data_IF_936230058886
#
_entry.id   IF_936230058886
#
_cell.length_a   1.000
_cell.length_b   1.000
_cell.length_c   1.000
_cell.angle_alpha   90.00
_cell.angle_beta   90.00
_cell.angle_gamma   90.00
#
_symmetry.space_group_name_H-M   'P 1'
#
loop_
_entity.id
_entity.type
_entity.pdbx_description
1 polymer ?
#
# COMPACT_ATOMS: atom_id res chain seq x y z
N UNK A 1 -13.18 5.66 2.07
CA UNK A 1 -11.66 4.22 2.29
C UNK A 1 -11.90 3.24 1.77
N UNK A 2 -11.51 2.45 0.70
CA UNK A 2 -11.29 1.62 -0.30
C UNK A 2 -11.15 0.26 0.55
N UNK A 3 -11.56 -0.75 0.88
CA UNK A 3 -11.21 -2.07 1.73
C UNK A 3 -11.75 -3.15 0.44
N UNK A 4 -11.09 -4.28 0.95
CA UNK A 4 -12.13 -5.50 -0.06
C UNK A 4 -13.44 -5.84 0.72
N UNK A 5 -13.99 -6.36 0.11
CA UNK A 5 -14.23 -7.11 -1.02
C UNK A 5 -14.21 -5.92 -2.67
N UNK A 6 -13.89 -4.40 -2.55
CA UNK A 6 -13.87 -3.85 -3.58
C UNK A 6 -13.27 -4.04 -4.89
N UNK A 7 -13.40 -4.39 -5.85
CA UNK A 7 -12.62 -5.24 -6.83
C UNK A 7 -11.11 -4.82 -7.34
N UNK A 8 -10.96 -3.19 -6.98
CA UNK A 8 -9.49 -2.91 -7.04
C UNK A 8 -8.42 -3.77 -6.16
N UNK A 9 -9.09 -4.64 -5.15
CA UNK A 9 -8.20 -5.71 -4.42
C UNK A 9 -8.51 -7.03 -5.22
N UNK A 10 -9.03 -6.93 -6.07
CA UNK A 10 -9.06 -8.53 -7.11
C UNK A 10 -8.69 -8.27 -8.26
N UNK A 11 -8.45 -7.41 -8.94
CA UNK A 11 -8.81 -7.68 -10.40
C UNK A 11 -7.62 -8.11 -11.33
N UNK A 12 -6.68 -8.54 -10.53
CA UNK A 12 -5.58 -9.44 -11.61
C UNK A 12 -5.05 -10.72 -10.26
N UNK A 13 -4.95 -9.96 -9.12
CA UNK A 13 -4.41 -10.78 -7.89
C UNK A 13 -5.71 -10.72 -6.90
N UNK A 14 -5.82 -11.79 -6.00
CA UNK A 14 -6.59 -11.49 -4.71
C UNK A 14 -6.24 -11.26 -3.90
N UNK A 15 -6.09 -9.93 -2.86
CA UNK A 15 -5.71 -9.48 -1.43
C UNK A 15 -6.52 -9.39 -1.09
N UNK A 16 -7.07 -10.02 0.16
CA UNK A 16 -7.63 -9.81 1.23
C UNK A 16 -7.88 -8.62 2.06
N UNK A 17 -6.11 -7.61 2.20
CA UNK A 17 -6.05 -6.78 3.00
C UNK A 17 -5.44 -5.79 1.94
N UNK A 18 -5.43 -4.41 2.53
CA UNK A 18 -4.46 -3.34 2.03
C UNK A 18 -3.21 -3.73 2.89
N UNK A 19 -1.92 -4.01 2.44
CA UNK A 19 -0.33 -4.03 2.83
C UNK A 19 0.24 -2.58 3.42
N UNK A 20 0.49 -3.02 4.49
CA UNK A 20 1.44 -2.53 5.22
C UNK A 20 2.90 -2.38 4.80
N UNK A 21 3.27 -1.66 4.01
CA UNK A 21 4.90 -1.51 3.96
C UNK A 21 5.40 -0.84 4.12
N UNK A 22 6.96 -1.06 5.10
CA UNK A 22 8.17 -0.19 5.67
C UNK A 22 8.57 0.46 4.93
N UNK A 23 8.58 1.92 5.14
CA UNK A 23 9.85 2.55 4.84
C UNK A 23 11.17 1.84 5.44
N UNK A 24 12.17 2.39 4.41
CA UNK A 24 13.26 1.54 4.29
C UNK A 24 14.01 1.94 5.80
N UNK A 25 14.22 3.00 6.53
CA UNK A 25 14.74 2.86 7.94
C UNK A 25 14.00 2.06 9.09
N UNK A 26 12.99 1.67 8.97
CA UNK A 26 12.30 0.75 9.66
C UNK A 26 12.24 -1.22 8.97
N UNK A 27 12.65 -0.78 7.96
CA UNK A 27 12.55 -2.38 6.98
C UNK A 27 13.76 -3.50 7.74
N UNK A 28 13.72 -3.69 8.46
CA UNK A 28 14.31 -5.33 8.68
C UNK A 28 13.67 -6.44 9.30
N UNK A 29 14.40 -7.97 9.08
CA UNK A 29 14.05 -8.92 9.85
C UNK A 29 12.98 -8.79 10.94
N UNK A 30 11.72 -9.59 11.47
CA UNK A 30 11.12 -9.30 12.60
C UNK A 30 11.33 -7.85 13.35
N UNK A 31 10.99 -6.64 12.77
CA UNK A 31 10.83 -5.38 12.84
C UNK A 31 8.74 -5.42 12.59
N UNK A 32 9.05 -4.02 12.95
CA UNK A 32 7.20 -3.74 12.41
C UNK A 32 7.35 -2.80 11.18
N UNK A 33 6.46 -3.07 11.01
CA UNK A 33 5.81 -2.32 9.29
C UNK A 33 5.62 -0.84 9.22
N UNK A 34 4.76 -0.93 10.42
CA UNK A 34 4.32 1.21 10.55
C UNK A 34 5.80 1.46 11.56
N UNK A 35 5.65 3.05 10.71
CA UNK A 35 6.61 3.82 11.40
C UNK A 35 5.95 4.42 12.41
N UNK A 36 6.92 4.50 13.75
CA UNK A 36 6.77 5.19 14.74
C UNK A 36 6.08 6.48 14.32
N UNK A 37 5.44 6.64 15.61
CA UNK A 37 4.60 8.33 15.55
C UNK A 37 5.57 9.24 15.72
N UNK A 38 6.97 9.17 16.39
CA UNK A 38 7.85 9.88 16.72
C UNK A 38 8.96 10.03 15.58
N UNK A 39 8.76 9.40 14.53
CA UNK A 39 9.37 9.85 13.51
C UNK A 39 9.04 10.87 12.67
N UNK A 40 7.69 11.38 12.65
CA UNK A 40 6.93 12.45 12.16
C UNK A 40 6.74 13.34 12.87
N UNK A 41 6.27 14.46 12.70
CA UNK A 41 5.74 15.38 12.59
C UNK A 41 4.61 15.65 13.52
N UNK A 42 4.52 15.96 15.04
CA UNK A 42 3.41 16.16 16.00
C UNK A 42 2.73 17.28 15.72
N UNK A 43 1.38 17.07 15.79
CA UNK A 43 0.97 15.40 16.64
C UNK A 43 0.60 14.81 15.38
N UNK A 44 1.40 13.43 15.18
CA UNK A 44 1.32 12.16 14.70
C UNK A 44 0.21 11.22 14.54
N UNK A 45 -0.60 11.16 13.97
CA UNK A 45 -1.64 9.62 14.86
C UNK A 45 -1.23 8.42 14.26
N UNK A 46 -1.80 7.26 14.67
CA UNK A 46 -1.52 6.21 14.75
C UNK A 46 -0.92 5.95 13.18
N UNK A 47 -0.12 5.43 12.97
CA UNK A 47 0.35 4.92 11.56
C UNK A 47 0.27 3.29 11.13
N UNK A 48 0.02 2.38 12.34
CA UNK A 48 -0.47 1.01 12.19
C UNK A 48 -1.34 0.89 11.47
N UNK A 49 -2.34 1.30 10.92
CA UNK A 49 -3.54 0.89 9.96
C UNK A 49 -3.03 1.29 8.60
N UNK A 50 -3.10 0.52 7.68
CA UNK A 50 -2.40 1.41 5.96
C UNK A 50 -4.19 1.54 5.43
N UNK A 51 -4.21 2.60 4.48
CA UNK A 51 -5.48 3.14 3.88
C UNK A 51 -5.91 2.98 2.75
N UNK A 52 -6.47 2.98 1.71
CA UNK A 52 -6.28 3.52 0.53
C UNK A 52 -7.31 4.24 0.84
N UNK A 53 -7.18 5.65 -0.11
CA UNK A 53 -8.37 6.74 0.06
C UNK A 53 -8.68 6.83 -1.32
N UNK A 54 -9.83 7.20 -1.83
CA UNK A 54 -10.02 7.45 -3.59
C UNK A 54 -10.87 8.47 -3.47
N UNK A 55 -11.18 8.89 -4.62
CA UNK A 55 -12.22 9.85 -4.88
C UNK A 55 -12.81 9.53 -6.22
N UNK A 56 -14.16 9.52 -6.17
CA UNK A 56 -14.69 9.60 -7.60
C UNK A 56 -14.89 10.81 -8.49
N UNK A 57 -15.30 10.84 -9.63
CA UNK A 57 -16.14 11.64 -10.42
C UNK A 57 -17.41 11.84 -10.54
N UNK A 58 -18.32 12.35 -10.67
CA UNK A 58 -20.01 12.75 -10.91
C UNK A 58 -20.40 11.76 -11.45
N UNK A 59 -19.64 10.56 -12.54
CA UNK A 59 -20.16 9.67 -13.19
C UNK A 59 -19.53 8.12 -12.39
N UNK A 60 -19.47 8.46 -11.05
CA UNK A 60 -18.71 7.09 -10.19
C UNK A 60 -17.46 6.80 -11.07
N UNK A 61 -16.45 7.47 -11.45
CA UNK A 61 -15.60 6.54 -11.69
C UNK A 61 -14.40 7.07 -10.64
N UNK A 62 -13.56 6.02 -10.54
CA UNK A 62 -12.21 6.43 -9.18
C UNK A 62 -11.32 7.12 -10.09
N UNK A 63 -11.11 8.22 -9.80
CA UNK A 63 -10.12 9.46 -10.37
C UNK A 63 -8.84 9.52 -9.65
N UNK A 64 -8.66 9.53 -8.41
CA UNK A 64 -7.40 9.52 -7.52
C UNK A 64 -7.12 8.61 -6.42
N UNK A 65 -6.61 8.20 -5.87
CA UNK A 65 -6.34 6.97 -5.17
C UNK A 65 -4.71 8.30 -4.25
N UNK A 66 -5.05 7.46 -2.96
CA UNK A 66 -3.87 7.43 -2.10
C UNK A 66 -4.03 6.87 -1.49
N UNK A 67 -2.63 5.98 -1.17
CA UNK A 67 -1.64 5.39 0.14
C UNK A 67 -1.76 6.34 0.98
N UNK A 68 -2.25 5.08 2.22
CA UNK A 68 -2.24 6.23 3.61
C UNK A 68 -1.18 5.52 4.57
N UNK A 69 -0.07 6.15 5.48
CA UNK A 69 0.37 5.11 6.28
C UNK A 69 0.80 3.55 5.93
N UNK A 70 1.23 3.84 4.54
CA UNK A 70 2.04 2.63 3.92
C UNK A 70 2.67 3.41 2.30
N UNK A 71 4.06 2.68 3.01
CA UNK A 71 4.73 3.04 1.72
C UNK A 71 4.74 2.15 0.61
N UNK A 72 4.01 1.95 -0.03
CA UNK A 72 3.76 1.17 -0.97
C UNK A 72 4.96 1.39 -2.34
N UNK A 73 5.34 2.30 -2.47
CA UNK A 73 6.66 2.81 -3.32
C UNK A 73 7.49 2.42 -2.93
N UNK A 74 8.18 2.06 -1.69
CA UNK A 74 9.14 1.77 -1.18
C UNK A 74 9.49 0.00 -1.67
N UNK A 75 8.06 -0.81 -1.23
CA UNK A 75 8.34 -2.14 -2.19
C UNK A 75 8.35 -2.24 -3.75
N UNK A 76 9.09 -1.29 -4.23
CA UNK A 76 9.50 -1.06 -5.51
C UNK A 76 10.38 -0.88 -5.79
N UNK A 77 10.86 0.62 -5.07
CA UNK A 77 12.67 1.00 -4.80
C UNK A 77 13.27 -0.23 -4.10
N UNK A 78 12.83 -0.86 -3.45
CA UNK A 78 13.93 -1.67 -2.31
C UNK A 78 13.76 -3.02 -2.86
N UNK A 79 13.36 -3.51 -3.70
CA UNK A 79 13.32 -4.58 -3.66
C UNK A 79 14.49 -5.60 -4.19
N UNK A 80 15.54 -5.01 -4.03
CA UNK A 80 17.36 -5.56 -3.70
C UNK A 80 17.90 -5.55 -2.39
N UNK A 81 17.20 -4.95 -1.55
CA UNK A 81 17.54 -4.87 -0.21
C UNK A 81 17.34 -5.86 0.50
N UNK A 82 17.28 -7.11 0.21
CA UNK A 82 17.53 -8.52 0.23
C UNK A 82 16.08 -9.42 -0.12
N UNK A 83 16.37 -10.53 -0.19
CA UNK A 83 15.38 -12.03 -0.56
C UNK A 83 14.50 -11.43 1.07
N UNK A 84 14.22 -11.32 1.89
CA UNK A 84 13.78 -10.83 3.42
C UNK A 84 12.47 -9.73 2.66
N UNK A 85 12.59 -8.84 2.18
CA UNK A 85 12.47 -7.32 1.52
C UNK A 85 11.41 -7.54 0.49
N UNK A 86 12.15 -8.59 0.10
CA UNK A 86 10.98 -8.83 -1.88
C UNK A 86 10.33 -9.81 -1.55
N UNK A 87 10.38 -10.72 -0.65
CA UNK A 87 9.19 -11.86 -0.34
C UNK A 87 8.04 -11.28 0.41
N UNK A 88 8.67 -10.24 1.33
CA UNK A 88 8.16 -10.08 2.04
C UNK A 88 6.70 -8.84 2.03
N UNK A 89 7.34 -7.77 1.54
CA UNK A 89 7.14 -6.43 1.38
C UNK A 89 7.21 -5.93 -0.24
N UNK A 90 8.15 -6.34 -1.34
CA UNK A 90 7.81 -5.69 -2.86
C UNK A 90 6.71 -6.49 -3.70
N UNK A 91 6.67 -7.83 -3.30
CA UNK A 91 5.86 -9.22 -4.03
C UNK A 91 3.97 -8.62 -3.40
N UNK A 92 4.02 -8.15 -2.58
CA UNK A 92 2.47 -7.64 -1.89
C UNK A 92 2.24 -5.86 -2.72
N UNK A 93 3.39 -5.25 -2.83
CA UNK A 93 3.54 -4.07 -3.84
C UNK A 93 2.86 -3.88 -4.56
N UNK A 94 3.86 -4.97 -5.46
CA UNK A 94 3.55 -5.30 -7.03
C UNK A 94 1.73 -5.68 -7.24
N UNK A 95 1.73 -6.73 -6.47
CA UNK A 95 -0.08 -7.08 -6.56
C UNK A 95 -0.45 -5.85 -6.49
N UNK A 96 -0.50 -4.92 -5.91
CA UNK A 96 -1.53 -3.91 -5.57
C UNK A 96 -1.88 -3.24 -6.50
N UNK A 97 0.15 -2.51 -6.78
CA UNK A 97 0.32 -1.98 -8.15
C UNK A 97 -0.51 -2.27 -9.33
N UNK A 98 -0.60 -3.70 -9.53
CA UNK A 98 -0.57 -4.33 -10.65
C UNK A 98 -2.37 -4.21 -11.11
N UNK A 99 -2.93 -4.54 -9.91
CA UNK A 99 -4.52 -4.16 -9.53
C UNK A 99 -5.31 -3.28 -9.83
N UNK A 100 -3.97 -2.05 -9.24
CA UNK A 100 -4.55 -0.93 -9.33
C UNK A 100 -4.44 -0.26 -10.84
N UNK A 101 -3.33 -0.70 -11.23
CA UNK A 101 -3.37 -0.17 -12.95
C UNK A 101 -4.35 -0.98 -14.06
N UNK A 102 -4.56 -2.28 -13.94
CA UNK A 102 -5.48 -2.72 -14.39
C UNK A 102 -6.82 -2.27 -14.29
N UNK A 103 -6.91 -1.92 -12.89
CA UNK A 103 -8.29 -1.63 -12.61
C UNK A 103 -8.79 -0.29 -13.14
N UNK A 104 -7.90 0.64 -13.18
CA UNK A 104 -7.84 2.07 -13.95
C UNK A 104 -8.06 1.82 -15.41
N UNK A 105 -7.69 0.56 -16.05
CA UNK A 105 -7.79 0.39 -17.46
C UNK A 105 -8.88 0.06 -18.04
N UNK A 106 -9.83 -0.80 -17.04
CA UNK A 106 -11.33 -1.28 -16.94
C UNK A 106 -12.20 -0.73 -16.56
N UNK A 107 -12.48 0.12 -15.77
CA UNK A 107 -13.41 0.89 -14.97
C UNK A 107 -13.09 2.47 -15.31
#
# INVERSE_FOLDING_TARGET
MLTPPHPIFSTVYEMQEMPQIPAEPIAYPQGPTAEPAGMHRYPAGSLDEPQMRAWFDDEGRLVVIATHNTDIGDGWEREAYGEFYFENFSTKSYMLGINILAYAMMH
#
